data_IF_804380173632
#
_entry.id   IF_804380173632
#
_cell.length_a   1.000
_cell.length_b   1.000
_cell.length_c   1.000
_cell.angle_alpha   90.00
_cell.angle_beta   90.00
_cell.angle_gamma   90.00
#
_symmetry.space_group_name_H-M   'P 1'
#
loop_
_entity.id
_entity.type
_entity.pdbx_description
1 polymer ?
#
# COMPACT_ATOMS: atom_id res chain seq x y z
N UNK A 1 -33.66 -33.26 22.72
CA UNK A 1 -33.24 -34.06 21.29
C UNK A 1 -32.43 -32.18 20.60
N UNK A 2 -31.39 -32.85 19.96
CA UNK A 2 -30.32 -31.44 19.37
C UNK A 2 -30.55 -31.34 17.77
N UNK A 3 -30.35 -29.97 17.59
CA UNK A 3 -30.30 -29.53 16.29
C UNK A 3 -29.56 -29.14 15.71
N UNK A 4 -29.17 -28.76 14.60
CA UNK A 4 -27.97 -28.22 13.60
C UNK A 4 -28.81 -26.82 13.67
N UNK A 5 -28.31 -25.77 13.30
CA UNK A 5 -28.57 -24.20 12.94
C UNK A 5 -27.25 -23.56 12.66
N UNK A 6 -27.91 -22.86 11.73
CA UNK A 6 -26.84 -21.71 11.34
C UNK A 6 -26.88 -20.66 12.30
N UNK A 7 -26.69 -19.55 13.01
CA UNK A 7 -26.90 -18.47 13.54
C UNK A 7 -26.48 -16.74 12.88
N UNK A 8 -26.50 -16.00 12.57
CA UNK A 8 -25.95 -14.77 12.24
C UNK A 8 -25.70 -13.99 13.57
N UNK A 9 -24.36 -13.43 13.52
CA UNK A 9 -24.31 -12.75 14.87
C UNK A 9 -23.21 -11.69 14.67
N UNK A 10 -23.04 -10.44 14.80
CA UNK A 10 -22.59 -9.51 15.05
C UNK A 10 -20.93 -9.48 15.27
N UNK A 11 -20.34 -8.75 14.23
CA UNK A 11 -18.83 -9.07 14.87
C UNK A 11 -18.43 -7.54 14.59
N UNK A 12 -17.54 -7.54 15.77
CA UNK A 12 -16.90 -5.93 15.85
C UNK A 12 -15.26 -6.66 14.81
N UNK A 13 -15.06 -5.79 13.53
CA UNK A 13 -14.01 -6.06 12.99
C UNK A 13 -13.33 -4.70 13.13
N UNK A 14 -12.06 -4.48 12.78
CA UNK A 14 -11.05 -3.45 13.45
C UNK A 14 -10.00 -3.45 12.17
N UNK A 15 -9.44 -4.39 11.07
CA UNK A 15 -8.39 -4.22 10.09
C UNK A 15 -9.44 -4.87 8.69
N UNK A 16 -8.55 -4.50 7.91
CA UNK A 16 -8.72 -4.82 6.39
C UNK A 16 -7.29 -5.09 5.87
N UNK A 17 -6.68 -6.24 5.16
CA UNK A 17 -5.81 -6.68 5.51
C UNK A 17 -5.81 -6.52 3.26
N UNK A 18 -5.44 -6.05 2.69
CA UNK A 18 -5.25 -6.14 0.97
C UNK A 18 -3.98 -6.94 0.87
N UNK A 19 -4.04 -7.78 -0.24
CA UNK A 19 -2.89 -8.33 -1.04
C UNK A 19 -3.27 -8.13 -2.18
N UNK A 20 -3.10 -6.91 -3.11
CA UNK A 20 -3.21 -6.40 -4.58
C UNK A 20 -1.84 -6.43 -5.37
N UNK A 21 -2.48 -7.11 -6.49
CA UNK A 21 -1.45 -7.12 -7.49
C UNK A 21 -1.35 -6.42 -8.20
N UNK A 22 0.03 -5.77 -8.25
CA UNK A 22 0.22 -4.62 -9.90
C UNK A 22 0.86 -5.83 -11.09
N UNK A 23 -0.28 -5.44 -12.03
CA UNK A 23 0.31 -5.91 -13.34
C UNK A 23 0.43 -4.99 -14.21
N UNK A 24 1.79 -5.32 -15.11
CA UNK A 24 2.46 -4.48 -15.45
C UNK A 24 3.17 -3.31 -14.75
N UNK A 25 2.73 -2.24 -14.59
CA UNK A 25 3.64 -1.08 -13.90
C UNK A 25 2.74 -0.79 -12.54
N UNK A 26 3.30 -0.19 -11.39
CA UNK A 26 3.24 0.28 -10.72
C UNK A 26 3.48 1.94 -10.97
N UNK A 27 2.94 2.87 -10.77
CA UNK A 27 3.04 4.55 -10.92
C UNK A 27 2.71 5.52 -9.90
N UNK A 28 3.96 5.86 -9.29
CA UNK A 28 3.35 7.39 -8.09
C UNK A 28 3.56 8.54 -9.22
N UNK A 29 3.22 9.33 -7.99
CA UNK A 29 4.08 11.08 -8.64
C UNK A 29 3.87 11.64 -7.02
N UNK A 30 4.90 12.41 -7.03
CA UNK A 30 4.82 13.55 -5.76
C UNK A 30 4.32 14.61 -5.93
N UNK A 31 3.95 15.10 -4.77
CA UNK A 31 3.27 16.13 -5.03
C UNK A 31 3.97 17.38 -3.88
N UNK A 32 4.26 18.51 -4.31
CA UNK A 32 4.64 19.48 -3.09
C UNK A 32 3.54 20.59 -2.54
N UNK A 33 4.04 21.52 -1.73
CA UNK A 33 2.84 21.87 -0.57
C UNK A 33 1.81 23.23 -1.42
N UNK A 34 2.09 22.82 -2.58
CA UNK A 34 1.43 24.02 -3.44
C UNK A 34 0.61 22.77 -4.55
N UNK A 35 0.46 21.55 -4.27
CA UNK A 35 0.21 20.50 -5.02
C UNK A 35 0.79 20.40 -6.21
N UNK A 36 2.00 20.93 -6.92
CA UNK A 36 2.82 20.71 -8.25
C UNK A 36 3.50 19.54 -8.03
N UNK A 37 3.97 18.74 -9.43
CA UNK A 37 4.31 17.74 -9.28
C UNK A 37 5.65 17.94 -9.35
N UNK A 38 6.52 17.73 -8.38
CA UNK A 38 7.98 17.44 -8.40
C UNK A 38 8.87 16.24 -8.64
N UNK A 39 8.32 15.30 -8.99
CA UNK A 39 8.64 13.89 -9.23
C UNK A 39 7.32 12.75 -10.04
N UNK A 40 7.89 11.86 -10.83
CA UNK A 40 7.36 10.48 -10.83
C UNK A 40 8.48 9.31 -11.05
N UNK A 41 7.39 8.65 -10.71
CA UNK A 41 7.74 6.90 -10.97
C UNK A 41 6.93 6.28 -11.79
N UNK A 42 7.33 5.64 -12.40
CA UNK A 42 6.68 4.20 -13.24
C UNK A 42 7.67 2.73 -13.11
N UNK A 43 7.20 1.91 -12.77
CA UNK A 43 8.36 0.52 -12.59
C UNK A 43 7.53 -0.54 -11.71
N UNK A 44 8.96 -1.20 -10.97
CA UNK A 44 8.20 -2.36 -9.42
C UNK A 44 7.67 -1.00 -8.20
N UNK A 45 6.67 -2.06 -7.88
CA UNK A 45 6.33 -1.97 -6.18
C UNK A 45 7.59 -1.54 -5.42
N UNK A 46 7.98 -0.02 -5.40
CA UNK A 46 9.33 0.01 -4.62
C UNK A 46 9.12 -0.32 -2.82
N UNK A 47 10.45 -0.92 -2.42
CA UNK A 47 11.13 -1.93 -1.77
C UNK A 47 10.56 -1.29 -0.17
N UNK A 48 10.04 0.15 -0.02
CA UNK A 48 10.00 1.03 1.00
C UNK A 48 8.14 0.86 1.18
N UNK A 49 7.81 0.66 0.58
CA UNK A 49 6.27 -0.28 0.54
C UNK A 49 5.99 -1.46 1.66
N UNK A 50 5.29 -1.61 2.36
CA UNK A 50 4.88 -2.81 3.37
C UNK A 50 4.97 -3.97 2.51
N UNK A 51 5.85 -4.87 3.36
CA UNK A 51 5.26 -6.45 2.81
C UNK A 51 6.25 -6.60 2.40
N UNK A 52 6.25 -8.21 2.02
CA UNK A 52 7.05 -9.29 1.17
C UNK A 52 5.75 -9.11 -0.42
N UNK A 53 6.41 -8.16 -0.66
CA UNK A 53 6.04 -7.63 -2.07
C UNK A 53 6.69 -8.09 -3.23
N UNK A 54 7.88 -8.33 -3.57
CA UNK A 54 8.81 -8.61 -4.37
C UNK A 54 8.82 -8.10 -5.62
N UNK A 55 8.62 -6.55 -5.72
CA UNK A 55 7.84 -5.49 -6.50
C UNK A 55 6.66 -5.87 -7.20
N UNK A 56 5.72 -6.83 -7.06
CA UNK A 56 4.70 -7.24 -7.82
C UNK A 56 3.02 -7.11 -6.91
N UNK A 57 3.20 -6.60 -5.78
CA UNK A 57 2.49 -6.32 -4.79
C UNK A 57 1.94 -4.92 -3.66
N UNK A 58 0.53 -4.83 -3.76
CA UNK A 58 0.55 -3.86 -2.65
C UNK A 58 0.06 -4.74 -1.54
N UNK A 59 0.56 -4.50 0.23
CA UNK A 59 0.34 -5.04 0.75
C UNK A 59 -0.35 -4.09 2.08
N UNK A 60 -1.51 -4.10 2.25
CA UNK A 60 -1.72 -2.87 3.32
C UNK A 60 -3.07 -3.45 4.21
N UNK A 61 -2.29 -2.89 5.67
CA UNK A 61 -3.31 -3.41 6.83
C UNK A 61 -3.71 -1.98 7.20
N UNK A 62 -5.23 -1.84 6.55
CA UNK A 62 -6.30 -0.37 6.56
C UNK A 62 -6.78 -1.08 8.12
N UNK A 63 -6.63 0.23 8.91
CA UNK A 63 -7.74 0.19 10.14
C UNK A 63 -9.14 0.98 10.01
N UNK A 64 -9.99 -0.09 9.66
CA UNK A 64 -11.14 0.68 9.63
C UNK A 64 -11.97 1.49 10.46
N UNK A 65 -11.09 2.05 11.68
CA UNK A 65 -11.90 3.56 12.23
C UNK A 65 -11.48 4.29 11.48
N UNK A 66 -10.09 4.37 11.50
CA UNK A 66 -9.05 5.48 10.97
C UNK A 66 -9.11 5.67 9.46
N UNK A 67 -8.94 4.55 8.61
CA UNK A 67 -8.82 4.67 7.70
C UNK A 67 -6.90 4.37 7.31
N UNK A 68 -6.31 4.43 8.54
CA UNK A 68 -4.97 4.55 8.42
C UNK A 68 -4.51 3.18 8.01
N UNK A 69 -3.70 3.27 7.05
CA UNK A 69 -2.47 2.00 6.72
C UNK A 69 -1.24 1.26 7.48
N UNK A 70 -1.34 0.98 8.49
CA UNK A 70 -1.20 0.34 10.23
C UNK A 70 0.25 -0.38 9.59
N UNK A 71 0.61 -0.58 8.39
CA UNK A 71 1.74 -1.44 7.86
C UNK A 71 2.81 -0.44 7.28
N UNK A 72 2.39 0.62 6.88
CA UNK A 72 2.68 1.96 6.71
C UNK A 72 4.08 2.16 7.71
N UNK A 73 5.33 2.61 6.77
CA UNK A 73 6.55 2.73 7.83
C UNK A 73 7.34 4.09 7.31
N UNK A 74 7.22 5.26 8.01
CA UNK A 74 7.16 6.47 7.13
C UNK A 74 8.47 6.47 6.34
N UNK A 75 9.26 6.31 5.23
CA UNK A 75 10.19 6.57 4.20
C UNK A 75 11.29 7.98 4.90
N UNK A 76 12.40 7.73 4.77
CA UNK A 76 13.54 8.52 4.46
C UNK A 76 13.72 9.27 3.02
N UNK A 77 14.61 10.25 3.29
CA UNK A 77 14.61 11.13 2.07
C UNK A 77 15.29 10.30 1.14
N UNK A 78 15.92 9.62 1.24
CA UNK A 78 16.70 8.92 0.64
C UNK A 78 16.29 7.57 -0.24
N UNK A 79 15.22 6.96 0.34
CA UNK A 79 13.96 6.30 -0.37
C UNK A 79 13.08 6.53 -1.49
N UNK A 80 12.92 8.31 -0.84
CA UNK A 80 11.92 8.62 -2.28
C UNK A 80 12.93 9.13 -3.39
N UNK A 81 13.95 9.62 -3.29
CA UNK A 81 14.95 9.96 -3.86
C UNK A 81 15.80 8.64 -4.93
N UNK A 82 15.83 7.68 -4.70
CA UNK A 82 16.29 6.42 -5.22
C UNK A 82 15.30 6.37 -5.85
N UNK A 83 13.59 6.33 -5.97
CA UNK A 83 12.41 6.14 -6.80
C UNK A 83 12.45 6.84 -7.68
N UNK A 84 12.76 7.96 -7.53
CA UNK A 84 12.69 8.95 -8.43
C UNK A 84 13.81 8.95 -9.75
N UNK A 85 14.97 8.47 -9.00
CA UNK A 85 16.29 8.77 -9.81
C UNK A 85 16.26 7.50 -10.84
N UNK A 86 15.77 6.34 -10.17
CA UNK A 86 15.15 5.31 -11.25
C UNK A 86 14.85 5.35 -12.27
N UNK A 87 14.08 6.53 -12.67
CA UNK A 87 13.26 7.07 -13.86
C UNK A 87 14.22 6.83 -14.93
N UNK A 88 15.41 8.20 -14.92
CA UNK A 88 16.41 8.92 -15.04
C UNK A 88 17.51 8.31 -16.17
N UNK A 89 17.65 6.61 -15.77
CA UNK A 89 18.64 5.46 -16.13
C UNK A 89 18.12 4.97 -17.49
N UNK A 90 17.00 5.06 -17.93
CA UNK A 90 16.77 4.17 -19.15
C UNK A 90 16.61 5.81 -20.50
#
# INVERSE_FOLDING_TARGET
MQINQQKTVQVDVTELHLHIKVCDGFAAGLKDAQGEEVGSYEGYVPDFFPGEHYGDYLMLNIDLETGQIKNWKKPVAADIEKMIEAEEED
#
